data_IF_176501701053
#
_entry.id   IF_176501701053
#
_cell.length_a   1.000
_cell.length_b   1.000
_cell.length_c   1.000
_cell.angle_alpha   90.00
_cell.angle_beta   90.00
_cell.angle_gamma   90.00
#
_symmetry.space_group_name_H-M   'P 1'
#
loop_
_entity.id
_entity.type
_entity.pdbx_description
1 polymer ?
#
# COMPACT_ATOMS: atom_id res chain seq x y z
N UNK A 1 16.71 -2.38 -30.12
CA UNK A 1 15.85 -3.08 -31.47
C UNK A 1 15.41 -4.04 -31.25
N UNK A 2 16.03 -5.08 -30.36
CA UNK A 2 15.38 -5.93 -29.78
C UNK A 2 14.67 -5.90 -28.55
N UNK A 3 14.57 -5.35 -27.85
CA UNK A 3 13.65 -5.25 -26.70
C UNK A 3 11.93 -5.00 -26.87
N UNK A 4 11.95 -4.37 -28.12
CA UNK A 4 10.61 -4.05 -28.95
C UNK A 4 10.23 -5.22 -29.48
N UNK A 5 10.83 -5.88 -30.11
CA UNK A 5 10.29 -7.04 -30.67
C UNK A 5 9.91 -8.35 -29.90
N UNK A 6 10.63 -8.22 -29.05
CA UNK A 6 10.22 -8.99 -27.33
C UNK A 6 9.19 -8.86 -26.95
N UNK A 7 9.06 -7.51 -26.92
CA UNK A 7 7.36 -6.96 -26.13
C UNK A 7 6.12 -7.59 -26.36
N UNK A 8 6.21 -7.02 -28.20
CA UNK A 8 5.26 -7.51 -29.30
C UNK A 8 4.83 -8.76 -29.06
N UNK A 9 5.86 -9.63 -29.15
CA UNK A 9 5.54 -10.96 -29.25
C UNK A 9 4.77 -11.75 -27.52
N UNK A 10 4.98 -11.23 -26.62
CA UNK A 10 4.87 -11.43 -25.12
C UNK A 10 3.46 -10.82 -25.31
N UNK A 11 3.08 -9.32 -25.78
CA UNK A 11 1.45 -9.29 -25.71
C UNK A 11 0.68 -9.84 -26.62
N UNK A 12 1.26 -9.89 -28.00
CA UNK A 12 0.53 -10.86 -28.99
C UNK A 12 0.06 -12.55 -28.33
N UNK A 13 0.77 -13.33 -27.42
CA UNK A 13 0.71 -14.66 -27.08
C UNK A 13 -0.06 -14.39 -25.53
N UNK A 14 0.03 -13.23 -24.75
CA UNK A 14 -0.95 -13.16 -23.77
C UNK A 14 -2.38 -12.54 -23.77
N UNK A 15 -2.57 -12.28 -24.61
CA UNK A 15 -3.23 -11.10 -24.92
C UNK A 15 -3.20 -9.64 -24.33
N UNK A 16 -4.13 -8.87 -24.65
CA UNK A 16 -4.11 -7.82 -23.66
C UNK A 16 -5.33 -7.56 -22.34
N UNK A 17 -5.51 -8.50 -21.84
CA UNK A 17 -6.13 -8.72 -20.81
C UNK A 17 -5.45 -9.64 -19.84
N UNK A 18 -5.26 -9.06 -18.24
CA UNK A 18 -4.06 -9.50 -17.92
C UNK A 18 -4.79 -9.22 -16.43
N UNK A 19 -4.84 -9.92 -15.58
CA UNK A 19 -5.55 -9.92 -13.80
C UNK A 19 -4.62 -9.40 -13.30
N UNK A 20 -3.39 -8.99 -13.16
CA UNK A 20 -1.99 -8.73 -12.90
C UNK A 20 -1.02 -8.27 -13.47
N UNK A 21 -0.47 -7.16 -13.69
CA UNK A 21 0.96 -6.70 -13.73
C UNK A 21 1.97 -6.74 -12.92
N UNK A 22 2.75 -7.08 -12.84
CA UNK A 22 4.04 -7.18 -11.66
C UNK A 22 5.22 -6.49 -12.34
N UNK A 23 5.90 -5.16 -11.69
CA UNK A 23 6.98 -4.61 -12.16
C UNK A 23 7.91 -4.64 -11.19
N UNK A 24 9.21 -5.47 -11.12
CA UNK A 24 10.04 -5.70 -9.79
C UNK A 24 11.29 -5.43 -10.79
N UNK A 25 12.38 -5.38 -9.23
CA UNK A 25 13.50 -5.47 -9.50
C UNK A 25 13.89 -3.82 -10.16
N UNK A 26 13.19 -2.53 -9.79
CA UNK A 26 13.71 -1.35 -10.72
C UNK A 26 14.32 -0.87 -9.65
N UNK A 27 15.45 -0.78 -10.32
CA UNK A 27 16.98 0.03 -9.79
C UNK A 27 17.34 1.07 -9.96
N UNK A 28 16.41 1.96 -10.92
CA UNK A 28 16.71 3.17 -11.51
C UNK A 28 15.31 3.59 -12.06
N UNK A 29 15.44 4.81 -12.42
CA UNK A 29 14.04 5.62 -13.55
C UNK A 29 13.83 5.26 -15.12
N UNK A 30 15.11 4.70 -15.52
CA UNK A 30 15.46 3.81 -16.99
C UNK A 30 14.96 2.93 -16.80
N UNK A 31 15.04 2.07 -16.01
CA UNK A 31 13.98 0.39 -16.06
C UNK A 31 12.64 0.71 -15.88
N UNK A 32 12.12 1.38 -14.64
CA UNK A 32 11.11 1.93 -14.48
C UNK A 32 10.29 2.29 -15.96
N UNK A 33 10.64 3.61 -16.91
CA UNK A 33 10.22 4.25 -18.18
C UNK A 33 9.68 2.51 -19.00
N UNK A 34 11.07 1.81 -18.92
CA UNK A 34 11.24 0.43 -19.90
C UNK A 34 9.94 -0.16 -19.72
N UNK A 35 9.70 -0.69 -18.49
CA UNK A 35 8.97 -1.54 -17.42
C UNK A 35 7.16 -0.69 -17.63
N UNK A 36 7.18 0.69 -17.64
CA UNK A 36 5.66 1.34 -18.04
C UNK A 36 5.49 1.41 -19.08
N UNK A 37 6.43 1.48 -20.30
CA UNK A 37 5.89 1.06 -21.86
C UNK A 37 5.33 -0.14 -22.22
N UNK A 38 5.98 -0.82 -21.13
CA UNK A 38 5.19 -2.54 -21.35
C UNK A 38 4.22 -2.96 -20.69
N UNK A 39 3.70 -2.59 -19.76
CA UNK A 39 2.51 -2.12 -19.04
C UNK A 39 1.41 -1.56 -20.12
N UNK A 40 1.61 -0.90 -21.18
CA UNK A 40 0.59 0.11 -21.01
C UNK A 40 0.16 -0.75 -22.56
N UNK A 41 1.04 -1.95 -23.03
CA UNK A 41 0.46 -2.80 -23.72
C UNK A 41 -0.70 -3.87 -23.14
N UNK A 42 -0.80 -3.53 -21.78
CA UNK A 42 -2.08 -4.60 -20.82
C UNK A 42 -3.32 -3.69 -20.55
N UNK A 43 -3.94 -4.13 -20.19
CA UNK A 43 -5.28 -3.94 -19.62
C UNK A 43 -5.43 -4.58 -18.16
N UNK A 44 -4.70 -4.05 -16.85
CA UNK A 44 -5.03 -4.87 -15.77
C UNK A 44 -5.67 -4.03 -14.82
N UNK A 45 -6.33 -5.09 -14.03
CA UNK A 45 -7.08 -4.45 -12.61
C UNK A 45 -6.25 -3.76 -11.81
N UNK A 46 -5.62 -5.02 -11.59
CA UNK A 46 -4.39 -5.06 -10.62
C UNK A 46 -3.02 -4.53 -11.48
N UNK A 47 -2.03 -3.58 -10.20
CA UNK A 47 -0.81 -3.23 -10.75
C UNK A 47 0.09 -3.77 -9.06
N UNK A 48 1.41 -4.42 -9.24
CA UNK A 48 2.08 -4.80 -8.29
C UNK A 48 3.76 -3.99 -8.42
N UNK A 49 4.04 -3.13 -8.11
CA UNK A 49 5.00 -2.20 -8.21
C UNK A 49 6.17 -2.42 -6.95
N UNK A 50 7.56 -3.09 -7.41
CA UNK A 50 8.49 -3.13 -6.23
C UNK A 50 9.63 -1.90 -6.67
N UNK A 51 9.61 -1.06 -5.77
CA UNK A 51 10.59 0.09 -6.06
C UNK A 51 11.72 0.40 -4.74
N UNK A 52 12.55 -0.11 -4.92
CA UNK A 52 13.51 -0.25 -3.49
C UNK A 52 14.05 1.38 -2.92
N UNK A 53 13.67 2.38 -3.68
CA UNK A 53 13.97 3.84 -3.43
C UNK A 53 13.34 4.86 -4.15
N UNK A 54 12.55 5.60 -4.37
CA UNK A 54 12.20 6.90 -4.98
C UNK A 54 13.16 7.73 -4.05
N UNK A 55 14.09 9.25 -5.31
CA UNK A 55 15.13 9.30 -5.27
C UNK A 55 14.26 11.23 -5.12
N UNK A 56 13.88 11.42 -6.18
CA UNK A 56 12.94 12.81 -6.02
C UNK A 56 11.48 13.01 -6.55
N UNK A 57 11.10 13.95 -6.36
CA UNK A 57 9.72 14.02 -6.75
C UNK A 57 9.37 14.45 -7.79
N UNK A 58 10.42 14.37 -9.21
CA UNK A 58 9.89 13.95 -10.63
C UNK A 58 9.17 12.35 -10.65
N UNK A 59 10.04 11.42 -9.48
CA UNK A 59 9.86 10.60 -10.05
C UNK A 59 8.66 9.92 -9.36
N UNK A 60 8.34 10.79 -8.34
CA UNK A 60 6.96 10.59 -7.68
C UNK A 60 6.10 10.70 -7.86
N UNK A 61 6.19 11.99 -9.18
CA UNK A 61 5.17 12.44 -10.19
C UNK A 61 4.75 11.55 -10.77
N UNK A 62 5.82 11.01 -11.92
CA UNK A 62 5.52 9.93 -13.11
C UNK A 62 4.76 8.45 -12.37
N UNK A 63 5.16 7.93 -10.95
CA UNK A 63 4.43 7.18 -10.55
C UNK A 63 2.89 7.17 -10.59
N UNK A 64 2.41 8.75 -9.90
CA UNK A 64 1.58 8.86 -9.92
C UNK A 64 0.86 9.25 -11.59
N UNK A 65 1.17 9.68 -12.27
CA UNK A 65 0.90 9.92 -13.09
C UNK A 65 0.46 8.85 -14.09
N UNK A 66 1.59 7.35 -13.85
CA UNK A 66 1.14 5.98 -14.36
C UNK A 66 0.22 5.09 -13.76
N UNK A 67 -0.15 5.46 -12.69
CA UNK A 67 -1.33 5.15 -11.86
C UNK A 67 -2.27 5.28 -12.07
N UNK A 68 -2.36 6.48 -12.53
CA UNK A 68 -3.70 7.23 -13.17
C UNK A 68 -3.86 7.01 -14.39
N UNK A 69 -2.98 7.02 -15.04
CA UNK A 69 -3.33 6.72 -16.98
C UNK A 69 -4.10 5.01 -17.38
N UNK A 70 -2.97 4.24 -16.30
CA UNK A 70 -3.56 2.55 -16.19
C UNK A 70 -5.30 2.31 -15.55
N UNK A 71 -5.65 3.86 -15.03
CA UNK A 71 -6.85 3.41 -14.32
C UNK A 71 -7.05 1.88 -13.52
N UNK A 72 -5.97 1.49 -12.76
CA UNK A 72 -6.03 0.57 -12.13
C UNK A 72 -6.49 1.05 -10.58
N UNK A 73 -7.76 -0.43 -9.90
CA UNK A 73 -8.50 -0.01 -9.09
C UNK A 73 -7.49 -0.67 -7.71
N UNK A 74 -6.64 -1.22 -7.86
CA UNK A 74 -5.58 -1.73 -6.90
C UNK A 74 -4.23 -2.01 -7.41
N UNK A 75 -3.49 -1.21 -6.26
CA UNK A 75 -2.21 -1.14 -6.24
C UNK A 75 -0.96 -1.90 -4.99
N UNK A 76 -0.52 -2.61 -5.47
CA UNK A 76 0.46 -2.94 -4.37
C UNK A 76 2.11 -1.91 -4.53
N UNK A 77 2.87 -1.97 -3.61
CA UNK A 77 3.75 -0.80 -3.63
C UNK A 77 4.67 -1.46 -2.53
N UNK A 78 5.78 -2.12 -2.90
CA UNK A 78 7.03 -2.68 -2.11
C UNK A 78 7.77 -1.15 -2.16
N UNK A 79 8.39 -0.62 -1.12
CA UNK A 79 8.88 0.48 -1.37
C UNK A 79 10.16 0.79 0.01
N UNK A 80 11.12 0.67 0.37
CA UNK A 80 11.56 0.97 1.19
C UNK A 80 12.39 2.64 1.93
N UNK A 81 11.73 3.85 0.74
CA UNK A 81 12.06 4.85 1.01
C UNK A 81 11.43 5.83 0.25
N UNK A 82 10.44 6.80 0.50
CA UNK A 82 9.61 7.41 -0.36
C UNK A 82 9.83 9.08 0.21
N UNK A 83 10.49 9.96 -0.40
CA UNK A 83 10.32 11.87 -0.48
C UNK A 83 8.91 12.27 0.57
N UNK A 84 8.86 13.07 1.33
CA UNK A 84 7.33 13.22 1.96
C UNK A 84 6.28 12.37 1.72
N UNK A 85 6.39 11.37 2.38
CA UNK A 85 5.61 9.76 2.20
C UNK A 85 3.99 9.75 2.56
N UNK A 86 3.89 11.17 3.46
CA UNK A 86 2.62 11.51 3.58
C UNK A 86 1.95 12.04 2.41
N UNK A 87 2.39 12.96 1.71
CA UNK A 87 1.84 13.24 0.61
C UNK A 87 1.68 12.54 -0.62
N UNK A 88 2.64 11.85 -0.62
CA UNK A 88 2.56 10.72 -1.74
C UNK A 88 1.23 10.02 -1.50
N UNK A 89 1.52 9.12 -0.43
CA UNK A 89 -0.02 8.04 0.37
C UNK A 89 -1.32 8.58 -0.01
N UNK A 90 -1.54 10.47 0.34
CA UNK A 90 -2.71 10.79 -0.07
C UNK A 90 -2.93 10.72 -1.63
N UNK A 91 -1.96 11.22 -2.28
CA UNK A 91 -2.24 11.30 -3.91
C UNK A 91 -3.03 10.17 -4.38
N UNK A 92 -1.78 9.03 -4.12
CA UNK A 92 -2.41 7.34 -4.04
C UNK A 92 -3.92 7.17 -4.06
N UNK A 93 -4.14 7.50 -2.89
CA UNK A 93 -5.47 6.86 -2.30
C UNK A 93 -6.63 7.95 -3.07
N UNK A 94 -6.29 8.48 -3.68
CA UNK A 94 -7.50 9.63 -4.66
C UNK A 94 -7.21 9.05 -6.15
N UNK A 95 -6.66 7.69 -6.52
CA UNK A 95 -6.45 7.67 -7.48
C UNK A 95 -6.91 5.96 -7.83
N UNK A 96 -6.43 5.17 -6.48
CA UNK A 96 -7.21 3.67 -6.54
C UNK A 96 -7.70 3.57 -5.54
N UNK A 97 -8.59 2.17 -5.03
CA UNK A 97 -9.55 1.97 -4.21
C UNK A 97 -9.19 0.94 -3.53
N UNK A 98 -7.81 0.33 -3.88
CA UNK A 98 -7.23 -0.96 -2.97
C UNK A 98 -5.63 -0.33 -2.96
N UNK A 99 -5.30 0.03 -1.84
CA UNK A 99 -3.81 0.00 -1.78
C UNK A 99 -2.77 -1.29 -0.83
N UNK A 100 -2.14 -1.87 -1.25
CA UNK A 100 -1.32 -2.91 -0.46
C UNK A 100 0.05 -2.37 -0.40
N UNK A 101 0.82 -2.12 0.76
CA UNK A 101 2.12 -1.79 1.02
C UNK A 101 2.82 -2.56 2.05
N UNK A 102 3.51 -3.08 1.17
CA UNK A 102 4.91 -3.95 1.96
C UNK A 102 6.42 -3.33 2.29
N UNK A 103 6.68 -3.62 3.47
CA UNK A 103 7.16 -2.61 3.69
C UNK A 103 8.98 -3.76 4.39
N UNK A 104 9.73 -3.92 3.60
CA UNK A 104 10.75 -5.36 3.83
C UNK A 104 11.85 -4.49 4.58
N UNK A 105 12.38 -5.09 5.10
CA UNK A 105 13.72 -4.99 6.05
C UNK A 105 14.86 -5.12 4.97
N UNK A 106 15.46 -4.31 5.01
CA UNK A 106 16.79 -3.74 4.45
C UNK A 106 18.50 -4.06 5.64
N UNK A 107 19.09 -4.78 4.97
CA UNK A 107 20.07 -4.94 6.14
C UNK A 107 20.45 -3.81 7.04
N UNK A 108 21.01 -2.88 6.33
CA UNK A 108 21.64 -1.64 6.54
C UNK A 108 20.79 -0.67 7.49
N UNK A 109 19.60 -0.92 7.45
CA UNK A 109 18.72 0.33 8.34
C UNK A 109 18.52 -0.16 9.99
N UNK A 110 18.77 1.40 10.36
CA UNK A 110 19.12 1.25 11.68
C UNK A 110 18.05 0.47 12.58
N UNK A 111 18.15 0.03 13.47
CA UNK A 111 16.74 -0.98 13.71
C UNK A 111 15.98 -0.08 14.74
N UNK A 112 15.29 0.97 14.38
CA UNK A 112 14.34 1.97 14.51
C UNK A 112 13.34 1.35 14.18
N UNK A 113 12.23 0.68 14.98
CA UNK A 113 10.90 -0.30 14.95
C UNK A 113 9.65 1.11 14.95
N UNK A 114 9.77 2.42 14.93
CA UNK A 114 9.07 3.39 13.84
C UNK A 114 9.22 3.60 12.65
N UNK A 115 10.28 3.11 11.58
CA UNK A 115 10.06 3.68 10.23
C UNK A 115 9.29 3.24 9.58
N UNK A 116 8.79 3.93 8.68
CA UNK A 116 7.89 3.60 7.60
C UNK A 116 7.83 4.06 6.58
N UNK A 117 8.18 3.79 5.70
CA UNK A 117 8.69 4.51 3.91
C UNK A 117 9.79 5.62 4.34
N UNK A 118 10.99 5.25 5.11
CA UNK A 118 12.02 5.98 5.43
C UNK A 118 11.68 7.88 6.61
N UNK A 119 10.54 7.32 6.96
CA UNK A 119 9.98 8.66 8.01
C UNK A 119 9.97 8.00 9.71
N UNK A 120 9.88 8.53 10.67
CA UNK A 120 10.55 8.10 12.06
C UNK A 120 9.29 8.75 12.81
N UNK A 121 8.63 8.54 13.58
CA UNK A 121 7.92 9.01 14.64
C UNK A 121 6.66 9.99 13.91
N UNK A 122 6.41 9.27 12.54
CA UNK A 122 5.50 10.47 12.27
C UNK A 122 3.50 9.94 13.19
N UNK A 123 3.39 11.11 13.16
CA UNK A 123 1.66 10.19 13.32
C UNK A 123 0.82 10.22 12.10
N UNK A 124 0.89 8.66 12.15
CA UNK A 124 0.13 8.08 10.68
C UNK A 124 -1.22 8.26 10.64
N UNK A 125 -2.13 8.37 11.61
CA UNK A 125 -3.54 7.97 12.01
C UNK A 125 -4.30 9.40 10.88
N UNK A 126 -4.10 10.69 10.92
CA UNK A 126 -4.30 11.76 10.52
C UNK A 126 -4.26 11.37 8.89
N UNK A 127 -3.01 11.33 8.15
CA UNK A 127 -2.66 10.68 7.13
C UNK A 127 -3.72 9.43 6.28
N UNK A 128 -3.92 8.18 7.33
CA UNK A 128 -4.15 7.21 6.88
C UNK A 128 -5.99 7.26 6.81
N UNK A 129 -6.27 8.14 7.49
CA UNK A 129 -8.06 8.83 7.74
C UNK A 129 -7.88 9.86 6.82
N UNK A 130 -7.43 10.71 6.42
CA UNK A 130 -7.31 11.57 4.89
C UNK A 130 -7.02 10.49 3.55
N UNK A 131 -6.33 9.52 3.68
CA UNK A 131 -6.23 8.69 2.46
C UNK A 131 -7.65 8.08 2.49
N UNK A 132 -8.59 7.48 3.18
CA UNK A 132 -10.01 7.04 3.07
C UNK A 132 -11.12 8.00 2.96
N UNK A 133 -11.02 9.46 3.48
CA UNK A 133 -11.58 10.42 2.91
C UNK A 133 -11.51 10.65 1.14
N UNK A 134 -10.81 10.09 0.51
CA UNK A 134 -10.31 9.80 -1.19
C UNK A 134 -11.22 8.72 -1.34
N UNK A 135 -10.98 8.30 -2.47
CA UNK A 135 -11.06 7.65 -3.27
C UNK A 135 -11.05 6.29 -2.82
N UNK A 136 -10.05 5.80 -2.24
CA UNK A 136 -9.65 4.57 -1.42
C UNK A 136 -10.84 3.67 -0.24
N UNK A 137 -11.15 2.42 -0.52
CA UNK A 137 -11.47 1.44 0.02
C UNK A 137 -11.44 0.79 0.46
N UNK A 138 -10.04 0.30 0.35
CA UNK A 138 -9.21 -0.82 1.26
C UNK A 138 -7.48 -0.66 1.51
N UNK A 139 -7.27 -0.65 2.73
CA UNK A 139 -5.58 -0.02 2.83
C UNK A 139 -5.14 -1.75 3.54
N UNK A 140 -3.93 -2.18 3.08
CA UNK A 140 -2.61 -3.15 3.61
C UNK A 140 -1.75 -2.79 4.09
N UNK A 141 -0.92 -2.48 5.09
CA UNK A 141 0.05 -1.94 5.39
C UNK A 141 1.19 -3.37 6.35
N UNK A 142 1.98 -3.83 5.42
CA UNK A 142 2.98 -4.88 6.13
C UNK A 142 4.34 -4.48 6.38
N UNK A 143 4.16 -4.29 7.99
CA UNK A 143 5.50 -3.86 8.03
C UNK A 143 5.73 -4.14 9.40
N UNK A 144 6.16 -5.44 9.22
CA UNK A 144 6.36 -6.65 10.66
C UNK A 144 7.92 -5.99 11.21
N UNK A 145 8.64 -5.82 10.38
CA UNK A 145 10.38 -5.36 11.23
C UNK A 145 9.94 -4.30 11.82
N UNK A 146 9.51 -3.49 11.79
CA UNK A 146 9.27 -2.03 12.02
C UNK A 146 7.48 -1.80 12.77
N UNK A 147 7.22 -2.44 13.27
CA UNK A 147 6.12 -2.98 13.94
C UNK A 147 5.47 -1.45 14.75
N UNK A 148 6.01 -0.27 15.06
CA UNK A 148 6.37 0.53 16.45
C UNK A 148 5.81 2.08 15.67
N UNK A 149 5.99 1.44 13.96
CA UNK A 149 5.69 2.93 13.12
C UNK A 149 4.02 3.30 13.43
N UNK A 150 3.48 2.25 13.91
CA UNK A 150 1.48 2.82 13.92
C UNK A 150 1.68 2.91 15.44
N UNK A 151 1.60 3.83 16.38
CA UNK A 151 1.73 4.12 17.52
C UNK A 151 0.23 4.13 18.15
N UNK A 152 0.49 3.53 19.23
CA UNK A 152 -0.86 3.10 20.07
C UNK A 152 -2.03 3.78 20.20
N UNK A 153 -1.74 5.60 20.28
CA UNK A 153 -2.59 6.73 19.83
C UNK A 153 -2.89 6.65 18.94
N UNK A 154 -2.32 6.72 17.69
CA UNK A 154 -2.40 6.78 16.29
C UNK A 154 -3.95 5.30 16.37
N UNK A 155 -3.55 4.26 16.69
CA UNK A 155 -4.16 2.72 16.61
C UNK A 155 -5.55 3.57 17.10
N UNK A 156 -5.53 4.13 18.26
CA UNK A 156 -6.43 4.38 18.97
C UNK A 156 -7.66 5.51 18.45
N UNK A 157 -6.98 6.24 17.41
CA UNK A 157 -7.51 7.11 16.44
C UNK A 157 -8.29 6.47 15.08
N UNK A 158 -7.33 5.42 14.42
CA UNK A 158 -7.89 5.07 13.63
C UNK A 158 -8.95 3.88 13.93
N UNK A 159 -8.86 3.33 15.23
CA UNK A 159 -10.19 2.62 15.60
C UNK A 159 -11.36 3.44 16.36
N UNK A 160 -11.19 4.42 16.48
CA UNK A 160 -12.50 5.77 17.36
C UNK A 160 -13.16 6.57 15.53
N UNK A 161 -11.96 6.63 14.88
CA UNK A 161 -12.38 7.80 13.11
C UNK A 161 -12.89 6.30 12.44
N UNK A 162 -12.08 5.64 11.70
CA UNK A 162 -12.45 4.94 10.73
C UNK A 162 -13.89 3.75 10.90
N UNK A 163 -14.37 3.53 11.49
CA UNK A 163 -15.67 3.23 11.35
C UNK A 163 -16.93 4.23 11.09
N UNK A 164 -16.57 5.19 11.20
CA UNK A 164 -17.61 6.27 11.19
C UNK A 164 -17.25 7.08 9.88
N UNK A 165 -16.22 7.30 9.34
CA UNK A 165 -16.04 7.95 7.79
C UNK A 165 -17.25 8.19 7.06
N UNK A 166 -18.27 6.99 7.30
CA UNK A 166 -19.56 7.21 6.03
C UNK A 166 -18.80 6.21 4.96
N UNK A 167 -17.82 5.32 5.04
CA UNK A 167 -17.56 4.40 4.14
C UNK A 167 -17.79 3.14 4.33
N UNK A 168 -17.77 1.76 3.29
CA UNK A 168 -17.17 0.67 4.11
C UNK A 168 -15.96 0.77 3.52
N UNK A 169 -15.25 0.52 4.61
CA UNK A 169 -13.49 0.62 4.82
C UNK A 169 -13.57 -1.06 5.41
N UNK A 170 -12.19 -1.27 4.61
CA UNK A 170 -11.09 -2.21 4.77
C UNK A 170 -9.59 -1.90 5.08
N UNK A 171 -9.51 -1.56 6.65
CA UNK A 171 -8.12 -1.31 7.04
C UNK A 171 -6.97 -2.74 7.65
N UNK A 172 -6.46 -2.67 7.38
CA UNK A 172 -5.27 -3.81 7.97
C UNK A 172 -3.85 -3.49 8.00
N UNK A 173 -3.20 -3.26 9.54
CA UNK A 173 -1.77 -2.65 9.50
C UNK A 173 -1.14 -3.82 10.16
N UNK A 174 0.35 -4.10 10.23
CA UNK A 174 1.30 -4.49 11.24
C UNK A 174 0.79 -3.66 12.34
N UNK A 175 1.13 -4.02 13.60
CA UNK A 175 1.10 -3.01 15.22
C UNK A 175 1.21 -3.80 15.77
N UNK A 176 2.14 -3.62 16.87
CA UNK A 176 2.39 -3.96 17.76
C UNK A 176 2.01 -3.11 19.07
N UNK A 177 1.09 -3.86 20.27
CA UNK A 177 0.99 -3.28 21.32
C UNK A 177 1.07 -4.50 22.50
N UNK A 178 1.58 -4.43 23.48
CA UNK A 178 1.58 -5.20 24.65
C UNK A 178 0.35 -5.77 25.37
N UNK A 179 -0.89 -4.69 25.31
CA UNK A 179 -2.45 -5.24 25.68
C UNK A 179 -2.83 -6.49 24.76
N UNK A 180 -3.69 -7.38 26.14
CA UNK A 180 -4.27 -8.40 25.75
C UNK A 180 -5.55 -8.14 23.97
N UNK A 181 -5.13 -8.62 23.50
CA UNK A 181 -5.57 -8.93 21.76
C UNK A 181 -7.24 -7.83 22.08
N UNK A 182 -8.22 -6.91 21.46
CA UNK A 182 -9.72 -6.74 21.23
C UNK A 182 -10.12 -7.03 20.47
N UNK A 183 -11.47 -7.94 20.29
CA UNK A 183 -12.04 -7.42 19.43
C UNK A 183 -13.69 -7.17 19.51
N UNK A 184 -13.96 -6.02 18.59
CA UNK A 184 -15.77 -5.87 18.91
C UNK A 184 -15.90 -5.38 17.35
N UNK A 185 -17.45 -4.53 17.71
CA UNK A 185 -17.68 -4.21 16.53
C UNK A 185 -17.97 -2.89 16.84
N UNK A 186 -18.17 -2.20 15.82
CA UNK A 186 -18.21 -0.48 15.93
C UNK A 186 -19.01 -0.53 14.59
N UNK A 187 -20.08 0.65 14.47
CA UNK A 187 -20.62 0.98 12.90
C UNK A 187 -20.58 -0.04 11.73
N UNK A 188 -21.11 -0.96 11.85
CA UNK A 188 -20.58 -2.52 11.11
C UNK A 188 -19.57 -2.77 10.72
N UNK A 189 -18.64 -2.28 11.64
CA UNK A 189 -17.44 -2.67 11.10
C UNK A 189 -17.00 -3.22 12.67
N UNK A 190 -15.89 -4.50 11.89
CA UNK A 190 -15.32 -5.53 13.20
C UNK A 190 -13.81 -5.14 13.07
N UNK A 191 -13.47 -4.62 14.46
CA UNK A 191 -12.12 -4.00 15.19
C UNK A 191 -12.01 -4.74 15.89
N UNK A 192 -10.42 -5.48 15.13
CA UNK A 192 -9.30 -6.41 15.86
C UNK A 192 -7.82 -5.72 15.96
N UNK A 193 -7.28 -5.72 16.96
CA UNK A 193 -6.30 -5.64 17.61
C UNK A 193 -5.50 -6.79 18.41
N UNK A 194 -4.94 -7.81 16.95
CA UNK A 194 -4.48 -9.17 17.96
C UNK A 194 -2.89 -8.90 17.89
N UNK A 195 -2.78 -9.51 19.27
CA UNK A 195 -1.09 -9.87 19.85
C UNK A 195 -0.83 -11.20 19.98
N UNK A 196 -1.44 -12.06 19.88
CA UNK A 196 -1.61 -13.41 20.55
C UNK A 196 -0.26 -13.94 19.79
N UNK A 197 -0.16 -13.60 18.59
CA UNK A 197 0.93 -14.09 18.08
C UNK A 197 2.14 -13.38 17.72
N UNK A 198 3.27 -13.52 17.79
CA UNK A 198 4.46 -12.62 17.04
C UNK A 198 4.03 -12.58 15.28
N UNK A 199 4.22 -13.16 14.70
CA UNK A 199 3.65 -13.77 13.46
C UNK A 199 2.20 -12.76 13.20
N UNK A 200 1.70 -12.49 14.10
CA UNK A 200 0.11 -12.05 13.89
C UNK A 200 -0.69 -10.59 14.33
N UNK A 201 0.68 -9.97 14.51
CA UNK A 201 0.62 -8.55 15.00
C UNK A 201 -0.23 -7.25 14.10
N UNK A 202 -1.47 -7.76 14.41
CA UNK A 202 -2.21 -6.50 13.16
C UNK A 202 -3.34 -6.07 13.49
N UNK A 203 -3.63 -4.33 13.45
CA UNK A 203 -4.74 -3.77 14.10
C UNK A 203 -5.88 -4.24 12.58
N UNK A 204 -6.56 -4.76 12.64
CA UNK A 204 -8.11 -4.56 11.59
C UNK A 204 -9.22 -4.08 11.65
N UNK A 205 -9.31 -3.27 10.75
CA UNK A 205 -10.76 -3.01 10.97
C UNK A 205 -11.55 -2.82 9.69
N UNK A 206 -12.33 -3.73 9.47
CA UNK A 206 -13.07 -4.76 8.56
C UNK A 206 -14.81 -4.40 7.98
N UNK A 207 -15.49 -3.69 7.75
CA UNK A 207 -16.44 -3.18 7.53
C UNK A 207 -17.60 -4.66 6.83
N UNK A 208 -18.34 -5.20 7.87
CA UNK A 208 -19.33 -6.63 7.78
C UNK A 208 -19.39 -7.13 5.92
N UNK A 209 -19.65 -5.77 5.27
CA UNK A 209 -20.08 -6.36 3.70
C UNK A 209 -18.74 -6.92 3.07
N UNK A 210 -17.22 -6.51 3.52
CA UNK A 210 -16.23 -7.35 3.02
C UNK A 210 -15.75 -8.47 4.03
N UNK A 211 -15.97 -9.30 4.31
CA UNK A 211 -15.50 -10.12 5.00
C UNK A 211 -15.14 -11.79 4.38
N UNK A 212 -16.12 -11.28 3.02
CA UNK A 212 -15.90 -12.30 2.19
C UNK A 212 -14.72 -11.86 0.93
N UNK A 213 -14.60 -10.77 1.34
CA UNK A 213 -13.41 -10.28 0.51
C UNK A 213 -11.81 -10.55 0.78
N UNK A 214 -11.21 -10.77 -0.81
CA UNK A 214 -9.70 -11.00 -0.26
C UNK A 214 -9.14 -9.62 -0.49
N UNK A 215 -7.55 -9.59 -0.79
CA UNK A 215 -7.07 -7.85 -0.70
C UNK A 215 -6.27 -8.41 -1.85
#
# INVERSE_FOLDING_TARGET
MRMNALFLSISDSVGPRVSLVNLSQISNGDELNLLWRLSDSFQAKKLSICIAHLHSSAEMADLLCKVRTSNVDHLEVNALRIPDPEKFLINLSSLVRSLCITHYYNDGSTRNRTNFLGAFDVDWAPTIIEMFSRRLDKLKIENEYFCDYLSKANAYDLISKLPHIGKKVWFSASYYNNTKGVSYKSNNHIIQACNLNVSHRVLSIKHKSRLKEDF
#
